data_IF_726224765036
#
_entry.id   IF_726224765036
#
_cell.length_a   1.000
_cell.length_b   1.000
_cell.length_c   1.000
_cell.angle_alpha   90.00
_cell.angle_beta   90.00
_cell.angle_gamma   90.00
#
_symmetry.space_group_name_H-M   'P 1'
#
loop_
_entity.id
_entity.type
_entity.pdbx_description
1 polymer ?
#
# COMPACT_ATOMS: atom_id res chain seq x y z
N UNK A 1 3.02 -0.30 4.06
CA UNK A 1 3.99 0.41 4.48
C UNK A 1 3.63 1.72 3.53
N UNK A 2 3.45 2.67 4.00
CA UNK A 2 2.91 3.77 3.45
C UNK A 2 4.04 5.00 3.48
N UNK A 3 4.83 5.64 2.35
CA UNK A 3 5.85 6.69 2.89
C UNK A 3 5.16 8.23 2.33
N UNK A 4 5.47 9.43 3.09
CA UNK A 4 5.44 10.53 2.83
C UNK A 4 6.07 11.39 2.03
N UNK A 5 5.59 11.80 1.71
CA UNK A 5 7.00 13.12 0.71
C UNK A 5 7.82 13.76 1.72
N UNK A 6 7.59 13.58 2.82
CA UNK A 6 8.57 14.31 4.48
C UNK A 6 9.87 12.40 4.67
N UNK A 7 10.06 11.57 3.78
CA UNK A 7 10.01 10.48 4.13
C UNK A 7 9.75 9.64 5.37
N UNK A 8 8.91 9.97 5.97
CA UNK A 8 7.98 9.13 6.80
C UNK A 8 7.37 7.77 6.77
N UNK A 9 8.16 6.96 7.40
CA UNK A 9 7.18 5.69 7.58
C UNK A 9 6.26 4.82 7.70
N UNK A 10 5.13 4.75 7.61
CA UNK A 10 4.04 4.00 8.53
C UNK A 10 3.21 2.39 7.91
N UNK A 11 3.76 2.28 8.85
CA UNK A 11 2.95 0.55 8.88
C UNK A 11 4.36 -0.48 8.78
N UNK A 12 4.23 -1.75 8.83
CA UNK A 12 4.86 -2.85 8.93
C UNK A 12 5.20 -3.32 7.23
N UNK A 13 7.08 -3.25 7.15
CA UNK A 13 7.39 -4.07 6.13
C UNK A 13 7.40 -5.37 5.99
N UNK A 14 7.72 -5.97 7.11
CA UNK A 14 8.19 -7.55 7.58
C UNK A 14 7.03 -8.35 7.06
N UNK A 15 5.57 -7.87 6.73
CA UNK A 15 4.58 -8.83 6.88
C UNK A 15 4.00 -9.22 5.34
N UNK A 16 5.46 -8.61 3.86
CA UNK A 16 5.32 -9.18 3.22
C UNK A 16 6.47 -9.88 3.11
N UNK A 17 7.44 -9.95 3.68
CA UNK A 17 8.39 -11.41 4.18
C UNK A 17 7.21 -12.43 4.75
N UNK A 18 7.02 -12.59 5.79
CA UNK A 18 6.24 -13.33 6.06
C UNK A 18 5.24 -13.76 5.03
N UNK A 19 4.54 -13.12 4.39
CA UNK A 19 3.43 -13.50 3.43
C UNK A 19 4.16 -14.08 1.89
N UNK A 20 5.53 -14.14 1.81
CA UNK A 20 6.19 -14.57 0.74
C UNK A 20 6.67 -15.96 1.12
N UNK A 21 6.81 -15.73 2.35
CA UNK A 21 7.51 -17.49 2.85
C UNK A 21 6.19 -18.66 3.23
N UNK A 22 4.90 -18.21 3.19
CA UNK A 22 3.84 -19.09 3.16
C UNK A 22 3.58 -19.63 1.96
N UNK A 23 3.38 -20.80 1.76
CA UNK A 23 2.73 -21.70 0.63
C UNK A 23 1.41 -20.89 0.10
N UNK A 24 1.19 -20.46 -0.80
CA UNK A 24 0.40 -19.55 -1.40
C UNK A 24 -1.19 -20.29 -1.83
N UNK A 25 -2.05 -19.63 -1.16
CA UNK A 25 -2.95 -20.97 -1.36
C UNK A 25 -3.38 -21.53 0.31
N UNK A 26 -2.44 -21.69 1.25
CA UNK A 26 -2.53 -22.44 2.31
C UNK A 26 -3.47 -21.36 3.59
N UNK A 27 -4.02 -21.87 4.40
CA UNK A 27 -4.40 -21.55 5.54
C UNK A 27 -3.37 -20.63 6.67
N UNK A 28 -2.29 -20.73 6.18
CA UNK A 28 -1.20 -19.82 6.88
C UNK A 28 -1.29 -18.61 6.26
N UNK A 29 -1.37 -18.83 5.06
CA UNK A 29 -1.17 -17.61 3.50
C UNK A 29 -2.49 -16.59 3.90
N UNK A 30 -3.61 -17.16 3.49
CA UNK A 30 -4.71 -16.46 3.75
C UNK A 30 -4.82 -15.95 5.23
N UNK A 31 -4.25 -16.22 6.24
CA UNK A 31 -4.01 -15.53 8.02
C UNK A 31 -3.26 -14.29 7.78
N UNK A 32 -2.06 -14.55 7.20
CA UNK A 32 -1.12 -13.72 6.72
C UNK A 32 -1.76 -12.38 5.19
N UNK A 33 -2.36 -12.47 4.38
CA UNK A 33 -3.28 -11.66 4.01
C UNK A 33 -4.07 -10.71 4.98
N UNK A 34 -4.61 -11.44 5.60
CA UNK A 34 -6.03 -11.14 6.38
C UNK A 34 -4.83 -9.79 7.30
N UNK A 35 -3.76 -10.33 7.58
CA UNK A 35 -2.57 -9.62 9.05
C UNK A 35 -2.19 -8.46 8.10
N UNK A 36 -1.84 -8.72 7.06
CA UNK A 36 -1.22 -7.51 6.19
C UNK A 36 -2.51 -6.36 5.65
N UNK A 37 -3.51 -7.00 5.92
CA UNK A 37 -4.83 -5.80 5.91
C UNK A 37 -5.12 -5.24 6.60
N UNK A 38 -5.54 -5.80 8.05
CA UNK A 38 -5.76 -4.84 9.09
C UNK A 38 -4.26 -4.47 9.46
N UNK A 39 -2.92 -4.49 9.20
CA UNK A 39 -1.79 -3.40 9.37
C UNK A 39 -1.94 -1.80 8.52
N UNK A 40 -2.18 -2.68 7.30
CA UNK A 40 -2.88 -1.35 6.65
C UNK A 40 -3.64 -0.29 6.57
N UNK A 41 -4.90 -1.20 7.27
CA UNK A 41 -5.94 -0.61 7.99
C UNK A 41 -5.85 0.57 9.26
N UNK A 42 -4.82 -0.26 10.22
CA UNK A 42 -4.49 0.61 11.28
C UNK A 42 -3.67 1.72 10.43
N UNK A 43 -2.63 1.69 10.02
CA UNK A 43 -1.53 2.49 9.55
C UNK A 43 -2.57 4.08 8.50
N UNK A 44 -3.70 3.27 8.07
CA UNK A 44 -4.79 4.59 7.40
C UNK A 44 -4.99 5.35 8.37
N UNK A 45 -5.10 4.84 9.40
CA UNK A 45 -5.79 5.65 10.71
C UNK A 45 -4.92 6.24 11.59
N UNK A 46 -3.63 5.87 11.45
CA UNK A 46 -2.38 6.36 12.44
C UNK A 46 -2.23 7.67 11.67
N UNK A 47 -2.28 8.28 10.14
CA UNK A 47 -2.38 8.68 9.71
C UNK A 47 -2.88 10.17 10.03
N UNK A 48 -3.85 10.76 10.96
CA UNK A 48 -3.99 11.68 11.63
C UNK A 48 -4.44 13.02 10.30
N UNK A 49 -5.01 12.06 9.97
CA UNK A 49 -6.16 13.32 8.83
C UNK A 49 -6.35 14.68 9.32
N UNK A 50 -6.56 15.16 10.57
CA UNK A 50 -7.49 15.54 11.60
C UNK A 50 -7.61 16.86 11.05
N UNK A 51 -6.74 17.99 10.23
CA UNK A 51 -6.61 18.71 9.95
C UNK A 51 -5.66 18.92 8.76
N UNK A 52 -5.86 18.08 7.76
CA UNK A 52 -5.90 17.96 6.56
C UNK A 52 -7.47 18.08 5.62
N UNK A 53 -7.33 19.20 4.94
CA UNK A 53 -8.01 19.89 3.71
C UNK A 53 -7.94 18.96 2.46
N UNK A 54 -6.75 19.05 2.05
CA UNK A 54 -6.63 17.81 0.61
C UNK A 54 -5.77 16.83 1.00
N UNK A 55 -5.73 15.55 0.29
CA UNK A 55 -4.61 14.50 0.51
C UNK A 55 -4.21 13.80 -1.27
N UNK A 56 -3.09 14.15 -0.74
CA UNK A 56 -2.75 13.67 -3.04
C UNK A 56 -2.28 12.61 -2.42
N UNK A 57 -2.47 11.26 -3.47
CA UNK A 57 -1.86 9.98 -3.07
C UNK A 57 -1.38 9.84 -4.97
N UNK A 58 0.03 9.01 -4.96
CA UNK A 58 0.30 9.03 -6.68
C UNK A 58 -0.53 7.79 -6.56
N UNK A 59 -1.00 8.01 -8.57
CA UNK A 59 -1.60 6.87 -9.23
C UNK A 59 -0.25 5.51 -9.72
N UNK A 60 -0.36 5.11 -9.13
CA UNK A 60 0.99 4.21 -9.40
C UNK A 60 0.14 3.31 -10.58
N UNK A 61 -0.13 2.90 -11.42
CA UNK A 61 -0.45 1.81 -12.49
C UNK A 61 0.64 1.20 -13.05
N UNK A 62 0.19 0.10 -13.40
CA UNK A 62 1.29 -0.53 -14.45
C UNK A 62 2.60 -0.45 -13.87
N UNK A 63 2.52 -1.02 -12.46
CA UNK A 63 4.22 -0.89 -11.75
C UNK A 63 5.09 -2.12 -12.21
N UNK A 64 4.07 -3.33 -13.09
CA UNK A 64 5.15 -4.41 -13.53
C UNK A 64 5.09 -4.50 -14.69
N UNK A 65 4.72 -3.23 -15.69
CA UNK A 65 4.56 -3.42 -17.31
C UNK A 65 6.21 -3.26 -17.89
N UNK A 66 6.38 -4.38 -19.00
CA UNK A 66 7.59 -4.22 -19.15
C UNK A 66 8.55 -4.76 -18.33
N UNK A 67 8.38 -5.34 -17.16
CA UNK A 67 9.01 -5.73 -16.44
C UNK A 67 9.57 -7.48 -16.63
N UNK A 68 8.75 -7.94 -17.12
CA UNK A 68 9.25 -9.53 -17.52
C UNK A 68 10.50 -9.94 -17.99
N UNK A 69 11.08 -10.91 -16.83
CA UNK A 69 12.78 -11.14 -16.82
C UNK A 69 13.18 -10.25 -16.56
N UNK A 70 13.40 -9.20 -16.01
CA UNK A 70 14.06 -7.97 -15.59
C UNK A 70 14.07 -7.68 -14.46
N UNK A 71 13.25 -8.29 -13.73
CA UNK A 71 12.83 -8.53 -11.83
C UNK A 71 13.10 -9.63 -11.33
N UNK A 72 13.89 -9.97 -10.16
CA UNK A 72 14.06 -10.97 -9.95
C UNK A 72 13.04 -11.63 -9.16
N UNK A 73 12.78 -12.79 -9.04
CA UNK A 73 11.62 -13.50 -8.97
C UNK A 73 11.47 -13.27 -7.44
N UNK A 74 12.05 -13.50 -6.14
CA UNK A 74 11.97 -12.62 -5.12
C UNK A 74 10.85 -11.37 -5.16
N UNK A 75 11.74 -10.52 -5.74
CA UNK A 75 11.50 -8.92 -5.58
C UNK A 75 9.62 -8.92 -6.24
N UNK A 76 9.76 -10.18 -7.63
CA UNK A 76 8.04 -10.02 -8.91
C UNK A 76 7.62 -10.46 -6.96
N UNK A 77 7.79 -11.61 -6.71
CA UNK A 77 7.16 -12.22 -5.48
C UNK A 77 6.14 -11.13 -4.83
N UNK A 78 7.10 -10.02 -3.99
CA UNK A 78 6.77 -8.86 -2.89
C UNK A 78 5.62 -8.15 -4.02
N UNK A 79 6.26 -7.90 -5.14
CA UNK A 79 5.35 -7.17 -5.54
C UNK A 79 3.74 -7.53 -6.26
N UNK A 80 3.54 -8.58 -6.34
CA UNK A 80 2.52 -9.22 -6.42
C UNK A 80 0.89 -9.39 -4.89
N UNK A 81 2.57 -8.90 -4.08
CA UNK A 81 1.87 -9.52 -2.57
C UNK A 81 1.04 -7.68 -2.19
N UNK A 82 1.61 -6.59 -2.72
CA UNK A 82 2.14 -5.51 -1.98
C UNK A 82 0.33 -4.67 -2.66
N UNK A 83 -0.36 -4.09 -1.53
CA UNK A 83 -1.67 -3.57 -0.56
C UNK A 83 -1.88 -2.59 -1.27
N UNK A 84 -1.29 -1.99 -2.39
CA UNK A 84 -1.27 -0.53 -2.62
C UNK A 84 -2.57 0.43 -2.84
N UNK A 85 -3.49 -1.06 -4.03
CA UNK A 85 -4.77 -0.34 -4.16
C UNK A 85 -6.06 -0.57 -3.47
N UNK A 86 -5.21 -1.77 -1.88
CA UNK A 86 -6.19 -1.39 -0.62
C UNK A 86 -6.33 -0.23 0.16
N UNK A 87 -4.67 0.37 -0.04
CA UNK A 87 -4.33 1.54 0.83
C UNK A 87 -5.09 2.35 -0.27
N UNK A 88 -5.07 2.90 -1.03
CA UNK A 88 -5.91 4.10 -2.00
C UNK A 88 -6.93 3.71 -1.65
N UNK A 89 -8.00 2.59 -1.50
CA UNK A 89 -9.42 2.22 -1.06
C UNK A 89 -10.31 2.64 0.58
N UNK A 90 -8.80 2.66 1.20
CA UNK A 90 -9.08 3.15 2.74
C UNK A 90 -9.12 4.60 2.82
N UNK A 91 -7.55 5.35 2.34
CA UNK A 91 -7.56 6.48 2.36
C UNK A 91 -8.48 7.22 1.38
N UNK A 92 -9.41 6.70 0.69
CA UNK A 92 -10.05 7.56 0.15
C UNK A 92 -11.53 7.03 0.71
N UNK A 93 -12.44 6.40 1.50
CA UNK A 93 -12.85 6.62 2.50
C UNK A 93 -12.94 6.91 3.35
N UNK A 94 -11.30 7.01 4.56
CA UNK A 94 -11.69 7.81 5.46
C UNK A 94 -11.87 9.36 5.05
N UNK A 95 -11.06 9.72 3.95
CA UNK A 95 -10.86 10.93 3.40
C UNK A 95 -12.83 11.36 3.30
N UNK A 96 -13.58 10.72 2.66
CA UNK A 96 -14.88 10.66 2.78
C UNK A 96 -15.72 11.29 4.01
N UNK A 97 -15.32 10.77 4.46
CA UNK A 97 -16.03 10.05 6.05
C UNK A 97 -15.38 11.07 7.13
N UNK A 98 -14.62 11.92 6.76
CA UNK A 98 -13.60 13.38 7.28
C UNK A 98 -14.04 14.88 6.50
N UNK A 99 -14.72 15.00 5.44
CA UNK A 99 -14.86 15.81 4.50
C UNK A 99 -13.41 16.71 3.46
N UNK A 100 -12.60 15.39 3.74
CA UNK A 100 -11.29 15.86 3.11
C UNK A 100 -11.30 15.69 1.20
N UNK A 101 -10.24 16.18 0.97
CA UNK A 101 -10.39 15.85 -0.92
C UNK A 101 -9.41 15.14 -0.77
N UNK A 102 -9.65 14.45 -1.41
CA UNK A 102 -8.88 13.22 -1.90
C UNK A 102 -8.39 13.16 -3.81
N UNK A 103 -7.35 13.43 -4.16
CA UNK A 103 -6.77 13.44 -5.11
C UNK A 103 -5.87 12.36 -5.30
N UNK A 104 -5.71 11.57 -6.80
CA UNK A 104 -4.82 10.53 -7.35
C UNK A 104 -3.68 11.69 -8.09
N UNK A 105 -2.69 11.72 -8.04
CA UNK A 105 -1.58 12.65 -8.90
C UNK A 105 -0.62 11.56 -9.63
N UNK A 106 -0.63 11.78 -11.39
CA UNK A 106 0.23 10.54 -12.03
C UNK A 106 1.70 11.45 -11.23
N UNK A 107 2.87 9.86 -11.28
CA UNK A 107 3.90 9.63 -10.66
C UNK A 107 4.91 10.65 -11.33
N UNK A 108 4.65 11.45 -12.51
CA UNK A 108 5.71 11.26 -13.26
C UNK A 108 6.64 12.52 -12.76
N UNK A 109 6.35 13.49 -11.60
CA UNK A 109 6.90 15.00 -10.67
C UNK A 109 7.19 14.51 -9.65
N UNK A 110 6.73 13.23 -8.66
CA UNK A 110 7.01 12.80 -7.65
C UNK A 110 7.80 12.07 -7.19
N UNK A 111 8.70 11.92 -6.20
CA UNK A 111 9.34 10.92 -5.83
C UNK A 111 9.48 11.23 -3.93
#
# INVERSE_FOLDING_TARGET
MIVSSDGEFTGNSSIYEKTVRKKQGSKAFKRALIERDEIVNVSCKTLGLNNVKELFAEDLKNVKHKSKGRIFRKFNNKLQRWSYSEVLNKLTMLCEEAGILFRKIPPQYTS
#
